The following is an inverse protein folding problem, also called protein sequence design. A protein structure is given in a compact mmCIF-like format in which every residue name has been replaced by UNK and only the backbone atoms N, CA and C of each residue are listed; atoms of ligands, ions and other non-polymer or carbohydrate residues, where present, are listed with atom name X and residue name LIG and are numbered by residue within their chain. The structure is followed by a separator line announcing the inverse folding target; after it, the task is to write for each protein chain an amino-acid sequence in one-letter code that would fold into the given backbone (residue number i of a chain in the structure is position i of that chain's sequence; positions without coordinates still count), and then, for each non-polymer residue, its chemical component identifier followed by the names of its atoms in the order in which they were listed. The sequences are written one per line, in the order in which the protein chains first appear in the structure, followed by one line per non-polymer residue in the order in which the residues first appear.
data_IF_649948820969
#
_entry.id   IF_649948820969
#
_cell.length_a   1.000
_cell.length_b   1.000
_cell.length_c   1.000
_cell.angle_alpha   90.00
_cell.angle_beta   90.00
_cell.angle_gamma   90.00
#
_symmetry.space_group_name_H-M   'P 1'
#
loop_
_entity.id
_entity.type
_entity.pdbx_description
1 polymer ?
#
# COMPACT_ATOMS: atom_id res chain seq x y z
N UNK A 1 7.12 -19.44 10.97
CA UNK A 1 5.56 -19.01 10.32
C UNK A 1 6.06 -17.88 9.86
N UNK A 2 5.26 -17.92 8.47
CA UNK A 2 5.79 -17.46 6.82
C UNK A 2 4.57 -16.10 6.67
N UNK A 3 5.29 -15.40 7.38
CA UNK A 3 4.49 -13.66 7.05
C UNK A 3 4.37 -13.41 5.50
N UNK A 4 3.21 -13.18 5.06
CA UNK A 4 3.61 -12.82 3.32
C UNK A 4 3.87 -11.12 3.87
N UNK A 5 4.71 -10.75 3.15
CA UNK A 5 5.35 -8.92 3.08
C UNK A 5 5.45 -8.21 1.91
N UNK A 6 4.45 -6.84 1.95
CA UNK A 6 4.19 -6.34 1.03
C UNK A 6 4.69 -5.01 1.36
N UNK A 7 5.34 -3.91 0.57
CA UNK A 7 5.66 -2.89 0.14
C UNK A 7 5.44 -1.59 -0.54
N UNK A 8 5.01 -0.58 0.36
CA UNK A 8 4.38 0.80 -0.21
C UNK A 8 6.03 1.16 -0.94
N UNK A 9 6.02 1.41 -2.13
CA UNK A 9 6.99 2.54 -2.75
C UNK A 9 7.08 3.45 -3.68
N UNK A 10 7.00 5.03 -3.08
CA UNK A 10 6.14 5.82 -3.89
C UNK A 10 4.37 5.27 -3.98
N UNK A 11 4.11 5.25 -5.40
CA UNK A 11 2.68 5.15 -5.74
C UNK A 11 2.51 3.59 -5.86
N UNK A 12 3.76 2.96 -5.82
CA UNK A 12 3.46 1.36 -6.42
C UNK A 12 3.56 0.56 -5.30
N UNK A 13 2.79 -0.85 -4.64
CA UNK A 13 2.63 -1.72 -3.88
C UNK A 13 2.89 -2.87 -4.65
N UNK A 14 4.03 -3.37 -3.74
CA UNK A 14 5.22 -4.72 -4.30
C UNK A 14 4.50 -5.98 -3.18
N UNK A 15 4.91 -6.92 -3.91
CA UNK A 15 5.81 -8.28 -2.64
C UNK A 15 6.57 -7.83 -2.39
N UNK A 16 7.51 -8.31 -1.31
CA UNK A 16 9.06 -8.24 -0.95
C UNK A 16 9.48 -9.07 -1.77
N UNK A 17 9.65 -10.19 -1.55
CA UNK A 17 9.89 -11.24 -2.19
C UNK A 17 10.44 -11.02 -3.82
N UNK A 18 9.51 -9.94 -4.27
CA UNK A 18 10.08 -9.67 -5.32
C UNK A 18 10.82 -8.12 -5.52
N UNK A 19 10.40 -7.19 -4.65
CA UNK A 19 11.28 -5.93 -4.44
C UNK A 19 12.95 -6.05 -4.16
N UNK A 20 13.29 -7.30 -3.40
CA UNK A 20 14.73 -7.75 -2.88
C UNK A 20 15.02 -8.30 -4.45
N UNK A 21 14.56 -8.78 -5.19
CA UNK A 21 15.28 -9.10 -6.34
C UNK A 21 15.98 -7.40 -6.90
N UNK A 22 15.40 -6.91 -7.16
CA UNK A 22 15.44 -5.38 -8.03
C UNK A 22 16.36 -4.76 -7.63
N UNK A 23 16.82 -5.15 -6.25
CA UNK A 23 17.93 -4.24 -5.41
C UNK A 23 19.26 -5.19 -5.92
N UNK A 24 19.28 -6.23 -6.10
CA UNK A 24 20.24 -7.08 -6.48
C UNK A 24 21.03 -7.15 -7.97
N UNK A 25 20.16 -6.59 -8.86
CA UNK A 25 20.34 -5.95 -9.99
C UNK A 25 21.58 -5.21 -10.96
N UNK A 26 21.38 -4.23 -10.27
CA UNK A 26 22.49 -3.08 -10.49
C UNK A 26 24.10 -3.47 -9.97
N UNK A 27 24.64 -4.20 -10.29
CA UNK A 27 26.10 -4.42 -10.33
C UNK A 27 26.92 -5.08 -11.50
N UNK A 28 27.65 -4.41 -11.86
CA UNK A 28 28.69 -4.45 -12.74
C UNK A 28 28.10 -5.19 -14.52
N UNK A 29 28.57 -4.09 -15.41
CA UNK A 29 29.17 -4.43 -16.46
C UNK A 29 29.32 -3.20 -17.02
N UNK A 30 31.07 -2.15 -17.29
CA UNK A 30 31.45 -1.74 -17.99
C UNK A 30 31.77 -2.22 -19.29
N UNK A 31 31.24 -2.20 -20.09
CA UNK A 31 31.58 -2.47 -21.82
C UNK A 31 31.53 -1.44 -22.60
N UNK A 32 32.70 -1.08 -23.03
CA UNK A 32 32.82 -0.19 -24.17
C UNK A 32 32.40 -0.49 -25.81
N UNK A 33 31.14 -0.43 -26.36
CA UNK A 33 31.34 -0.82 -27.18
C UNK A 33 30.25 0.00 -28.51
N UNK A 34 30.61 0.84 -29.50
CA UNK A 34 30.14 1.23 -30.62
C UNK A 34 28.81 1.92 -30.72
N UNK A 35 28.48 2.57 -31.37
CA UNK A 35 27.09 3.17 -32.16
C UNK A 35 26.84 2.78 -33.47
N UNK A 36 25.30 2.71 -33.51
CA UNK A 36 24.57 1.90 -34.43
C UNK A 36 22.90 2.96 -33.98
N UNK A 37 22.68 3.75 -35.30
CA UNK A 37 21.54 3.89 -35.39
C UNK A 37 20.09 3.23 -35.68
N UNK A 38 19.34 4.07 -35.06
CA UNK A 38 17.55 3.74 -35.76
C UNK A 38 17.33 2.38 -34.89
N UNK A 39 16.16 3.00 -33.82
CA UNK A 39 15.30 1.57 -33.19
C UNK A 39 14.11 2.59 -32.45
N UNK A 40 12.96 2.64 -33.23
CA UNK A 40 11.69 3.29 -32.23
C UNK A 40 11.48 2.25 -31.24
N UNK A 41 11.73 3.21 -30.20
CA UNK A 41 11.74 2.21 -28.79
C UNK A 41 9.88 1.83 -28.71
N UNK A 42 9.96 0.41 -28.64
CA UNK A 42 8.81 -0.35 -28.45
C UNK A 42 9.23 0.05 -26.62
N UNK A 43 7.51 0.53 -26.24
CA UNK A 43 7.69 0.62 -24.63
C UNK A 43 8.15 -0.95 -23.93
N UNK A 44 8.90 -0.45 -22.76
CA UNK A 44 9.85 -1.98 -22.57
C UNK A 44 8.41 -2.24 -21.32
N UNK A 45 7.75 -3.54 -21.81
CA UNK A 45 7.11 -4.46 -21.00
C UNK A 45 7.79 -4.84 -19.53
N UNK A 46 8.13 -4.16 -18.42
CA UNK A 46 8.75 -4.18 -17.56
C UNK A 46 7.85 -4.50 -16.74
N UNK A 47 8.33 -5.86 -16.65
CA UNK A 47 8.61 -7.06 -15.22
C UNK A 47 6.95 -6.91 -14.27
N UNK A 48 6.14 -7.56 -14.79
CA UNK A 48 4.63 -7.48 -14.24
C UNK A 48 4.88 -8.16 -13.11
N UNK A 49 5.68 -8.81 -12.30
CA UNK A 49 4.98 -10.12 -11.67
C UNK A 49 5.18 -9.45 -10.10
N UNK A 50 6.11 -8.49 -10.08
CA UNK A 50 5.77 -8.05 -8.16
C UNK A 50 4.72 -6.82 -8.06
N UNK A 51 4.34 -6.47 -8.94
CA UNK A 51 3.25 -5.48 -8.88
C UNK A 51 2.13 -5.52 -8.16
N UNK A 52 1.30 -5.26 -7.13
CA UNK A 52 -0.05 -5.43 -7.03
C UNK A 52 -1.05 -4.63 -6.83
N UNK A 53 -0.47 -3.72 -6.71
CA UNK A 53 -1.49 -2.43 -6.81
C UNK A 53 -0.62 -1.31 -7.28
N UNK A 54 -0.84 -0.21 -7.84
CA UNK A 54 -0.62 1.01 -8.11
C UNK A 54 -1.43 2.39 -8.47
N UNK A 55 -0.69 3.94 -7.94
CA UNK A 55 -1.82 4.71 -7.64
C UNK A 55 -1.51 5.75 -8.42
N UNK A 56 -2.54 5.75 -9.74
CA UNK A 56 -1.92 7.25 -10.32
C UNK A 56 -3.56 8.05 -9.97
N UNK A 57 -3.12 9.77 -9.87
CA UNK A 57 -4.01 10.51 -9.11
C UNK A 57 -5.01 10.09 -8.28
N UNK A 58 -5.62 9.70 -8.19
CA UNK A 58 -6.73 9.70 -7.09
C UNK A 58 -7.59 8.14 -7.07
N UNK A 59 -6.80 7.55 -7.68
CA UNK A 59 -7.40 6.44 -8.24
C UNK A 59 -6.66 5.11 -7.72
N UNK A 60 -6.87 3.85 -7.21
CA UNK A 60 -6.02 2.92 -6.89
C UNK A 60 -6.10 1.49 -7.91
N UNK A 61 -5.70 1.17 -8.86
CA UNK A 61 -5.40 0.03 -9.53
C UNK A 61 -5.01 -1.14 -8.85
N UNK A 62 -5.52 -2.50 -8.60
CA UNK A 62 -5.10 -3.50 -8.09
C UNK A 62 -5.32 -4.56 -9.24
N UNK A 63 -4.16 -5.07 -9.86
CA UNK A 63 -3.89 -6.26 -10.95
C UNK A 63 -4.62 -5.31 -12.04
N UNK A 64 -5.47 -6.23 -12.64
CA UNK A 64 -6.16 -6.02 -14.20
C UNK A 64 -7.59 -5.48 -13.93
N UNK A 65 -7.78 -6.20 -12.55
CA UNK A 65 -9.84 -5.94 -12.49
C UNK A 65 -10.49 -4.97 -11.66
N UNK A 66 -9.23 -4.70 -10.80
CA UNK A 66 -9.91 -3.78 -9.58
C UNK A 66 -9.71 -2.65 -9.84
N UNK A 67 -10.20 -1.62 -9.35
CA UNK A 67 -10.24 -0.25 -8.89
C UNK A 67 -10.59 0.36 -7.88
N UNK A 68 -10.27 1.17 -7.50
CA UNK A 68 -11.13 1.84 -6.05
C UNK A 68 -10.50 3.51 -5.97
N UNK A 69 -11.71 4.47 -6.33
CA UNK A 69 -11.24 5.82 -6.48
C UNK A 69 -11.16 6.21 -5.14
N UNK A 70 -10.41 7.52 -4.37
CA UNK A 70 -10.13 7.41 -3.05
C UNK A 70 -10.28 9.04 -2.89
N UNK A 71 -10.94 9.27 -1.98
CA UNK A 71 -12.15 10.95 -2.27
C UNK A 71 -11.54 11.22 -0.62
N UNK A 72 -10.73 12.00 -0.46
CA UNK A 72 -9.79 12.17 0.90
C UNK A 72 -10.78 13.74 1.47
N UNK A 73 -11.28 13.62 2.51
CA UNK A 73 -12.24 14.43 2.97
C UNK A 73 -11.61 15.60 3.88
N UNK A 74 -10.81 16.72 3.07
CA UNK A 74 -9.83 17.64 3.83
C UNK A 74 -10.34 18.58 4.80
N UNK A 75 -11.64 18.88 4.47
CA UNK A 75 -12.24 19.87 5.09
C UNK A 75 -12.49 19.55 6.84
N UNK A 76 -11.99 18.64 7.19
CA UNK A 76 -12.01 17.66 8.79
C UNK A 76 -10.83 18.20 9.48
N UNK A 77 -10.94 18.50 10.61
CA UNK A 77 -9.58 18.42 11.44
C UNK A 77 -9.26 17.01 12.09
N UNK A 78 -10.10 16.19 11.40
CA UNK A 78 -9.66 14.49 11.43
C UNK A 78 -9.49 14.13 10.30
N UNK A 79 -8.19 13.40 10.01
CA UNK A 79 -8.70 12.48 9.16
C UNK A 79 -9.90 11.67 8.76
N UNK A 80 -10.13 11.70 7.22
CA UNK A 80 -11.27 10.99 6.86
C UNK A 80 -11.01 10.36 5.33
N UNK A 81 -10.93 9.46 4.83
CA UNK A 81 -10.87 8.65 3.19
C UNK A 81 -11.87 8.17 3.07
N UNK A 82 -12.69 8.02 1.93
CA UNK A 82 -13.66 7.31 1.81
C UNK A 82 -12.81 6.66 0.24
N UNK A 83 -12.63 5.69 0.06
CA UNK A 83 -12.98 4.61 -1.21
C UNK A 83 -14.01 4.13 -1.81
N UNK A 84 -13.98 4.30 -3.08
CA UNK A 84 -15.04 3.38 -3.99
C UNK A 84 -14.90 2.27 -4.95
N UNK A 85 -15.22 1.48 -4.79
CA UNK A 85 -14.72 0.66 -6.11
C UNK A 85 -15.57 0.21 -7.27
N UNK A 86 -15.12 -0.64 -8.12
CA UNK A 86 -15.27 -0.27 -9.70
C UNK A 86 -16.80 -1.34 -9.59
N UNK A 87 -17.21 -1.80 -8.52
CA UNK A 87 -18.35 -2.95 -8.62
C UNK A 87 -19.32 -1.50 -7.72
N UNK A 88 -18.62 -0.70 -7.10
CA UNK A 88 -19.85 0.30 -5.85
C UNK A 88 -19.36 0.57 -4.47
N UNK A 89 -18.90 -0.84 -4.50
CA UNK A 89 -18.73 -1.22 -2.98
C UNK A 89 -17.91 0.30 -2.33
N UNK A 90 -18.52 0.15 -1.12
CA UNK A 90 -17.45 1.36 -0.21
C UNK A 90 -16.91 1.34 0.91
N UNK A 91 -15.82 1.63 0.75
CA UNK A 91 -14.69 1.76 2.17
C UNK A 91 -14.64 3.04 2.66
N UNK A 92 -14.71 3.00 3.78
CA UNK A 92 -14.15 4.09 4.63
C UNK A 92 -12.99 4.10 5.94
N UNK A 93 -12.46 5.35 5.92
CA UNK A 93 -11.15 5.52 6.60
C UNK A 93 -10.99 6.44 7.38
N UNK A 94 -11.54 6.43 8.84
CA UNK A 94 -11.40 7.45 9.94
C UNK A 94 -10.58 7.37 10.69
N UNK A 95 -10.76 8.83 11.37
CA UNK A 95 -9.63 9.05 12.71
C UNK A 95 -11.02 9.26 13.76
N UNK A 96 -11.38 8.35 14.83
CA UNK A 96 -12.07 9.02 15.56
C UNK A 96 -11.97 9.66 17.17
N UNK A 97 -10.30 9.65 17.61
CA UNK A 97 -10.00 10.64 18.10
C UNK A 97 -9.33 11.80 17.61
N UNK A 98 -8.34 12.75 18.54
CA UNK A 98 -8.07 13.80 18.79
C UNK A 98 -6.60 13.42 17.99
N UNK A 99 -6.24 12.25 18.04
CA UNK A 99 -4.90 11.96 17.89
C UNK A 99 -4.93 10.89 17.17
N UNK A 100 -4.15 10.30 15.81
CA UNK A 100 -3.59 9.23 14.95
C UNK A 100 -3.56 8.38 15.86
N UNK A 101 -3.13 8.17 17.03
CA UNK A 101 -3.12 6.38 17.67
C UNK A 101 -4.21 5.75 17.26
N UNK A 102 -5.38 6.04 16.64
CA UNK A 102 -6.38 4.64 16.64
C UNK A 102 -6.68 5.73 15.56
N UNK A 103 -6.84 4.36 13.80
CA UNK A 103 -7.96 4.75 12.97
C UNK A 103 -8.91 3.59 12.76
N UNK A 104 -9.95 3.92 11.93
CA UNK A 104 -10.54 2.76 11.72
C UNK A 104 -10.94 3.03 10.77
N UNK A 105 -10.88 1.75 10.24
CA UNK A 105 -11.47 1.22 8.36
C UNK A 105 -12.46 0.23 8.66
N UNK A 106 -13.86 0.90 7.52
CA UNK A 106 -14.68 -0.42 7.12
C UNK A 106 -14.27 -0.77 5.43
N UNK A 107 -14.20 -1.90 5.53
CA UNK A 107 -14.57 -2.13 3.52
C UNK A 107 -15.32 -2.87 4.00
N UNK A 108 -16.77 -2.75 2.56
CA UNK A 108 -17.69 -3.25 2.31
C UNK A 108 -18.45 -3.76 3.52
N UNK A 109 -18.13 -3.81 4.99
CA UNK A 109 -18.79 -4.04 5.85
C UNK A 109 -18.01 -4.89 6.79
N UNK A 110 -16.70 -5.27 6.08
CA UNK A 110 -15.76 -5.69 7.24
C UNK A 110 -14.95 -4.63 7.91
N UNK A 111 -15.04 -4.56 9.38
CA UNK A 111 -14.15 -3.57 10.14
C UNK A 111 -12.90 -4.02 10.53
N UNK A 112 -12.14 -2.86 10.40
CA UNK A 112 -10.41 -3.15 10.99
C UNK A 112 -10.36 -1.82 11.92
N UNK A 113 -9.65 -2.24 12.91
CA UNK A 113 -9.13 -1.00 13.83
C UNK A 113 -7.49 -1.23 13.94
N UNK A 114 -6.91 -0.04 13.10
CA UNK A 114 -5.27 0.29 13.02
C UNK A 114 -4.87 0.95 14.59
N UNK A 115 -4.50 0.66 15.48
CA UNK A 115 -3.28 0.68 16.61
C UNK A 115 -2.21 1.47 16.70
N UNK A 116 -1.49 2.21 16.77
CA UNK A 116 -0.17 2.53 16.95
C UNK A 116 0.60 1.53 17.90
N UNK A 117 1.92 1.18 18.07
CA UNK A 117 2.46 -0.10 18.36
C UNK A 117 3.30 0.65 19.58
N UNK A 118 3.14 2.36 19.37
CA UNK A 118 4.10 3.20 20.27
C UNK A 118 3.82 4.61 19.78
N UNK A 119 3.91 5.48 20.72
CA UNK A 119 3.67 6.58 20.36
C UNK A 119 4.82 7.72 19.33
N UNK A 120 6.00 6.92 19.87
CA UNK A 120 7.46 8.02 19.45
C UNK A 120 7.41 6.53 17.86
N UNK A 121 6.94 5.84 17.45
CA UNK A 121 7.17 5.33 16.13
C UNK A 121 5.75 4.90 15.14
N UNK A 122 5.54 5.15 14.29
CA UNK A 122 4.61 5.37 13.21
C UNK A 122 4.15 4.10 12.72
N UNK A 123 4.36 2.90 13.89
CA UNK A 123 4.01 1.80 13.34
C UNK A 123 2.64 1.38 14.31
N UNK A 124 1.79 0.17 13.23
CA UNK A 124 0.51 0.23 13.31
C UNK A 124 0.11 -1.19 13.26
N UNK A 125 -0.33 -1.93 14.44
CA UNK A 125 -1.59 -3.21 14.34
C UNK A 125 -2.50 -2.86 13.55
N UNK A 126 -2.94 -4.07 12.72
CA UNK A 126 -4.13 -3.99 12.31
C UNK A 126 -4.65 -5.51 12.56
N UNK A 127 -6.31 -4.43 13.51
CA UNK A 127 -6.81 -6.23 14.40
C UNK A 127 -8.07 -6.35 13.43
N UNK A 128 -8.64 -7.29 13.36
CA UNK A 128 -9.96 -7.07 13.09
C UNK A 128 -10.60 -8.14 14.09
N UNK A 129 -11.61 -7.64 14.93
CA UNK A 129 -12.30 -7.82 15.91
C UNK A 129 -11.24 -7.79 17.33
N UNK A 130 -10.72 -9.02 17.80
CA UNK A 130 -9.43 -8.97 18.91
C UNK A 130 -8.22 -9.56 17.86
N UNK A 131 -8.26 -10.13 16.66
CA UNK A 131 -7.14 -11.24 16.04
C UNK A 131 -6.30 -9.85 15.20
N UNK A 132 -5.13 -9.93 15.72
CA UNK A 132 -3.92 -8.97 14.60
C UNK A 132 -4.01 -9.94 13.07
N UNK A 133 -4.62 -9.03 12.13
CA UNK A 133 -4.19 -10.38 11.10
C UNK A 133 -3.11 -8.99 10.23
N UNK A 134 -2.30 -7.84 10.91
CA UNK A 134 -0.91 -7.26 10.39
C UNK A 134 -0.34 -6.35 11.51
N UNK A 135 0.56 -5.96 10.70
CA UNK A 135 1.55 -4.76 11.16
C UNK A 135 2.00 -4.09 9.80
N UNK A 136 1.71 -2.84 10.09
CA UNK A 136 2.63 -1.53 9.30
C UNK A 136 3.59 -1.02 9.79
N UNK A 137 4.58 -0.71 9.07
CA UNK A 137 5.73 0.37 9.62
C UNK A 137 5.80 1.19 8.46
N UNK A 138 6.17 2.13 9.14
CA UNK A 138 6.34 3.45 8.58
C UNK A 138 8.00 3.53 8.23
N UNK A 139 8.51 3.52 6.94
CA UNK A 139 10.13 3.74 7.50
C UNK A 139 10.04 4.82 6.47
N UNK A 140 11.50 5.37 6.28
CA UNK A 140 12.05 6.91 5.87
C UNK A 140 11.54 6.73 4.36
N UNK A 141 10.93 6.00 3.58
CA UNK A 141 11.26 6.09 1.85
C UNK A 141 9.77 5.05 1.54
N UNK A 142 9.57 4.09 2.46
CA UNK A 142 8.61 2.91 1.93
C UNK A 142 7.71 2.57 3.30
N UNK A 143 6.99 2.01 3.25
CA UNK A 143 5.74 1.61 4.26
C UNK A 143 5.51 0.21 4.05
N UNK A 144 6.38 -0.50 4.68
CA UNK A 144 6.20 -2.15 5.17
C UNK A 144 5.15 -2.98 5.75
N UNK A 145 4.49 -4.01 5.06
CA UNK A 145 3.15 -4.39 5.66
C UNK A 145 3.14 -6.14 5.80
N UNK A 146 3.01 -6.38 6.85
CA UNK A 146 3.05 -7.71 7.61
C UNK A 146 1.95 -8.21 7.22
N UNK A 147 1.93 -9.34 7.03
CA UNK A 147 0.29 -9.73 6.73
C UNK A 147 0.29 -11.33 8.13
N UNK A 148 -0.46 -11.31 8.80
CA UNK A 148 -0.19 -12.52 9.38
C UNK A 148 -0.80 -13.75 8.63
N UNK A 149 -0.62 -15.29 8.56
CA UNK A 149 -1.33 -16.17 7.99
C UNK A 149 -2.04 -16.45 9.21
N UNK A 150 -3.30 -16.66 8.65
CA UNK A 150 -4.65 -17.21 10.01
C UNK A 150 -4.94 -18.63 9.21
N UNK A 151 -4.76 -19.43 10.50
CA UNK A 151 -5.11 -21.08 10.12
C UNK A 151 -6.21 -20.76 9.34
N UNK A 152 -7.50 -19.96 9.96
CA UNK A 152 -8.67 -20.31 9.46
C UNK A 152 -9.21 -19.78 8.41
N UNK A 153 -8.15 -19.33 7.14
CA UNK A 153 -8.55 -19.55 5.95
C UNK A 153 -9.14 -17.64 5.97
N UNK A 154 -9.07 -17.46 6.65
CA UNK A 154 -9.70 -15.75 7.13
C UNK A 154 -8.61 -14.64 6.25
N UNK A 155 -8.36 -15.29 5.18
CA UNK A 155 -7.04 -14.51 4.74
C UNK A 155 -7.60 -12.70 3.95
N UNK A 156 -7.26 -11.87 4.64
CA UNK A 156 -7.35 -10.28 4.36
C UNK A 156 -7.19 -10.43 2.72
N UNK A 157 -8.69 -10.15 2.31
CA UNK A 157 -8.58 -9.64 1.13
C UNK A 157 -7.72 -8.50 0.81
N UNK A 158 -7.18 -8.58 -0.58
CA UNK A 158 -6.06 -7.73 -1.04
C UNK A 158 -6.32 -6.17 -1.36
N UNK A 159 -8.30 -6.15 -2.14
CA UNK A 159 -8.37 -4.44 -1.69
C UNK A 159 -8.45 -4.39 -0.62
N UNK A 160 -8.88 -4.93 0.77
CA UNK A 160 -8.87 -4.27 1.58
C UNK A 160 -7.64 -3.89 2.25
N UNK A 161 -6.88 -4.68 2.48
CA UNK A 161 -5.00 -4.39 2.45
C UNK A 161 -4.98 -2.82 1.85
N UNK A 162 -4.85 -3.28 0.64
CA UNK A 162 -4.52 -2.00 -0.31
C UNK A 162 -5.25 -0.77 -0.19
N UNK A 163 -6.79 -0.20 0.27
CA UNK A 163 -7.25 0.40 0.83
C UNK A 163 -6.56 0.73 2.17
N UNK A 164 -6.30 -0.04 3.35
CA UNK A 164 -6.29 0.30 4.73
C UNK A 164 -4.67 0.93 4.74
N UNK A 165 -4.16 -0.02 4.00
CA UNK A 165 -2.11 0.38 4.10
C UNK A 165 -2.18 1.87 3.39
N UNK A 166 -2.55 2.15 2.08
CA UNK A 166 -2.57 3.55 1.28
C UNK A 166 -3.31 4.42 2.16
N UNK A 167 -4.35 4.37 3.29
CA UNK A 167 -4.63 5.15 3.92
C UNK A 167 -3.87 5.69 4.96
N UNK A 168 -2.66 4.69 5.66
CA UNK A 168 -1.73 5.11 6.44
C UNK A 168 -0.73 5.25 5.48
N UNK A 169 -0.18 5.36 4.49
CA UNK A 169 0.66 6.34 3.46
C UNK A 169 0.02 8.10 3.37
N UNK A 170 -1.03 8.07 3.46
CA UNK A 170 -1.77 9.16 3.78
C UNK A 170 -1.37 10.26 5.14
N UNK A 171 -1.52 9.10 6.29
CA UNK A 171 -1.57 9.82 7.23
C UNK A 171 -0.31 9.77 7.55
N UNK A 172 0.52 8.81 7.80
CA UNK A 172 2.04 8.87 8.45
C UNK A 172 3.30 9.29 7.28
N UNK A 173 2.85 9.20 6.09
CA UNK A 173 3.88 9.91 4.74
C UNK A 173 3.22 10.92 4.23
N UNK A 174 2.47 11.92 4.60
CA UNK A 174 2.35 12.50 3.73
C UNK A 174 3.25 13.68 2.85
N UNK A 175 4.05 13.40 2.98
CA UNK A 175 5.08 14.47 2.34
C UNK A 175 5.88 13.40 0.52
N UNK A 176 4.82 12.34 0.74
CA UNK A 176 5.25 11.65 -0.06
C UNK A 176 4.35 12.02 -1.82
N UNK A 177 3.52 12.56 -1.28
CA UNK A 177 2.35 12.81 -2.16
C UNK A 177 2.02 13.68 -3.30
N UNK A 178 3.09 14.81 -2.74
CA UNK A 178 3.36 15.87 -3.47
C UNK A 178 4.13 15.93 -4.91
N UNK A 179 5.15 14.44 -5.21
CA UNK A 179 5.89 14.17 -6.50
C UNK A 179 5.38 13.59 -7.14
N UNK A 180 4.38 13.44 -7.42
CA UNK A 180 4.23 12.51 -8.78
C UNK A 180 3.84 13.62 -9.94
#
# INVERSE_FOLDING_TARGET
MDSQQLVWRGNTLLDAATAAADAQGCGGDSGVGDVGADGVGEAGAGDSGAQLAHVLSDVIYIGDEESLLIERLTRTVRFRCRGTTSGGEVFTFTQPGFTVSTLVGDCAGRSYELRRISPWRKGRVIMRGDVEVGVVEAGARELVVSLARLDSGDELPLIDVVFLTWCCVLVDMPQREMRG
#
